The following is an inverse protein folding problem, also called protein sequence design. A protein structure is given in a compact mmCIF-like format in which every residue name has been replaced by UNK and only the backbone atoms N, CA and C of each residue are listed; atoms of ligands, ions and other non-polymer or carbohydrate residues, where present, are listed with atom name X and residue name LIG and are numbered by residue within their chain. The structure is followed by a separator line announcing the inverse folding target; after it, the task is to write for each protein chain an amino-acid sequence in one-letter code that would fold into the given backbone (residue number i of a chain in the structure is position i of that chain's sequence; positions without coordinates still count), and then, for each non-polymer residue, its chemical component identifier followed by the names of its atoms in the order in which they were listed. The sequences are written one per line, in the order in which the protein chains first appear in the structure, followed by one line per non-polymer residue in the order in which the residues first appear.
data_IF_693968693576
#
_entry.id   IF_693968693576
#
_cell.length_a   1.000
_cell.length_b   1.000
_cell.length_c   1.000
_cell.angle_alpha   90.00
_cell.angle_beta   90.00
_cell.angle_gamma   90.00
#
_symmetry.space_group_name_H-M   'P 1'
#
loop_
_entity.id
_entity.type
_entity.pdbx_description
1 polymer ?
#
# COMPACT_ATOMS: atom_id res chain seq x y z
N UNK A 1 -14.24 34.99 11.00
CA UNK A 1 -14.76 34.15 11.97
C UNK A 1 -15.05 34.53 13.31
N UNK A 2 -13.64 34.86 13.54
CA UNK A 2 -13.50 35.59 15.12
C UNK A 2 -14.20 37.02 15.42
N UNK A 3 -14.30 37.41 14.73
CA UNK A 3 -15.29 38.88 14.78
C UNK A 3 -16.71 38.71 15.01
N UNK A 4 -16.91 37.44 14.18
CA UNK A 4 -18.40 37.14 13.80
C UNK A 4 -18.94 37.06 14.93
N UNK A 5 -17.90 35.98 16.38
CA UNK A 5 -18.26 34.90 17.53
C UNK A 5 -17.66 35.71 18.72
N UNK A 6 -16.90 37.11 18.52
CA UNK A 6 -16.24 37.87 19.36
C UNK A 6 -15.66 37.70 20.22
N UNK A 7 -14.57 36.55 19.43
CA UNK A 7 -13.66 36.20 20.20
C UNK A 7 -12.47 35.95 19.66
N UNK A 8 -11.03 36.07 20.29
CA UNK A 8 -9.64 36.64 19.44
C UNK A 8 -9.33 35.70 18.57
N UNK A 9 -8.72 35.45 17.57
CA UNK A 9 -8.24 34.71 16.45
C UNK A 9 -7.73 33.47 16.99
N UNK A 10 -6.65 33.36 17.70
CA UNK A 10 -5.93 32.45 18.26
C UNK A 10 -6.81 31.11 18.66
N UNK A 11 -8.19 31.64 19.42
CA UNK A 11 -8.97 30.47 20.05
C UNK A 11 -9.70 30.00 19.16
N UNK A 12 -9.61 30.59 18.02
CA UNK A 12 -10.57 29.60 16.84
C UNK A 12 -9.09 28.66 15.77
N UNK A 13 -7.88 28.98 15.76
CA UNK A 13 -6.81 28.60 15.60
C UNK A 13 -5.66 29.30 15.68
N UNK A 14 -4.98 28.28 16.34
CA UNK A 14 -3.60 29.26 16.18
C UNK A 14 -2.47 29.02 15.00
N UNK A 15 -1.41 29.50 14.96
CA UNK A 15 -0.76 30.40 13.99
C UNK A 15 -0.03 28.88 12.93
N UNK A 16 0.65 28.04 14.28
CA UNK A 16 1.06 26.82 13.80
C UNK A 16 -0.10 26.08 13.03
N UNK A 17 -1.16 26.01 13.34
CA UNK A 17 -2.30 24.93 12.72
C UNK A 17 -2.48 25.53 11.64
N UNK A 18 -2.42 26.97 11.63
CA UNK A 18 -3.24 27.70 10.38
C UNK A 18 -1.71 27.69 8.87
N UNK A 19 -0.42 27.42 9.60
CA UNK A 19 0.20 27.09 8.60
C UNK A 19 0.44 25.61 7.88
N UNK A 20 0.37 24.69 9.23
CA UNK A 20 -0.27 23.17 9.00
C UNK A 20 -1.49 22.88 7.95
N UNK A 21 -2.67 24.02 7.99
CA UNK A 21 -3.90 23.64 7.27
C UNK A 21 -3.25 24.39 5.82
N UNK A 22 -2.32 25.32 5.80
CA UNK A 22 -1.90 25.92 4.32
C UNK A 22 -0.93 24.86 3.53
N UNK A 23 -0.40 23.81 4.22
CA UNK A 23 0.75 23.08 3.72
C UNK A 23 -0.08 21.76 2.94
N UNK A 24 -1.35 21.43 4.27
CA UNK A 24 -1.71 19.72 3.61
C UNK A 24 -3.06 20.54 3.37
N UNK A 25 -3.59 20.75 3.17
CA UNK A 25 -5.16 21.70 2.05
C UNK A 25 -5.97 20.67 3.03
N UNK A 26 -6.28 20.41 4.43
CA UNK A 26 -7.64 19.93 5.16
C UNK A 26 -8.91 20.20 3.83
N UNK A 27 -9.49 19.07 3.43
CA UNK A 27 -11.21 19.67 3.44
C UNK A 27 -12.06 19.01 4.21
N UNK A 28 -11.77 17.87 4.79
CA UNK A 28 -12.82 17.08 5.48
C UNK A 28 -12.79 17.34 6.83
N UNK A 29 -13.46 17.36 7.55
CA UNK A 29 -13.17 17.52 8.86
C UNK A 29 -12.40 16.10 9.82
N UNK A 30 -12.07 14.94 9.63
CA UNK A 30 -11.50 14.22 9.54
C UNK A 30 -9.88 14.30 9.26
N UNK A 31 -9.50 15.00 8.27
CA UNK A 31 -8.13 15.50 8.01
C UNK A 31 -7.65 16.43 8.51
N UNK A 32 -8.78 17.55 9.03
CA UNK A 32 -8.28 18.82 10.07
C UNK A 32 -8.03 18.19 11.05
N UNK A 33 -8.74 17.29 11.75
CA UNK A 33 -8.38 16.79 13.07
C UNK A 33 -7.03 15.78 13.05
N UNK A 34 -6.43 15.87 12.21
CA UNK A 34 -4.97 15.37 12.14
C UNK A 34 -3.97 16.55 12.27
N UNK A 35 -4.73 18.32 12.14
CA UNK A 35 -3.90 18.79 12.07
C UNK A 35 -3.20 19.30 13.45
N UNK A 36 -1.38 19.39 13.93
CA UNK A 36 -1.17 20.22 15.13
C UNK A 36 -2.49 21.28 15.53
N UNK A 37 -2.65 20.92 17.24
CA UNK A 37 -3.81 21.90 17.58
C UNK A 37 -5.22 22.01 17.42
N UNK A 38 -4.87 21.13 16.28
CA UNK A 38 -7.22 21.28 16.20
C UNK A 38 -7.40 19.46 16.84
N UNK A 39 -8.30 19.67 18.06
CA UNK A 39 -8.90 18.59 18.72
C UNK A 39 -10.47 18.61 17.97
N UNK A 40 -10.85 17.41 18.41
CA UNK A 40 -12.25 17.32 17.89
C UNK A 40 -13.49 18.45 17.87
N UNK A 41 -13.47 18.74 18.95
CA UNK A 41 -14.12 20.38 19.56
C UNK A 41 -13.53 21.12 18.72
N UNK A 42 -12.61 21.85 18.68
CA UNK A 42 -11.76 23.07 17.06
C UNK A 42 -12.74 22.31 15.78
N UNK A 43 -12.71 21.47 15.59
CA UNK A 43 -12.88 20.30 14.20
C UNK A 43 -14.56 21.07 13.99
N UNK A 44 -15.18 20.26 14.95
CA UNK A 44 -16.28 20.43 15.14
C UNK A 44 -17.15 21.59 15.20
N UNK A 45 -16.14 22.64 15.59
CA UNK A 45 -17.16 23.88 15.95
C UNK A 45 -16.86 24.91 15.20
N UNK A 46 -15.41 25.02 13.98
CA UNK A 46 -14.71 25.73 13.37
C UNK A 46 -14.18 25.19 11.66
N UNK A 47 -14.40 24.18 11.78
CA UNK A 47 -13.91 23.16 10.49
C UNK A 47 -14.48 23.48 9.51
N UNK A 48 -15.62 23.31 9.45
CA UNK A 48 -16.34 23.28 8.18
C UNK A 48 -16.17 24.35 7.34
N UNK A 49 -16.16 25.68 7.66
CA UNK A 49 -16.20 27.34 7.01
C UNK A 49 -14.49 26.58 6.49
N UNK A 50 -13.85 26.22 7.41
CA UNK A 50 -12.26 26.14 6.87
C UNK A 50 -11.83 24.85 6.16
N UNK A 51 -12.79 23.89 5.98
CA UNK A 51 -12.42 23.10 4.66
C UNK A 51 -13.26 23.39 3.61
N UNK A 52 -14.10 24.05 3.61
CA UNK A 52 -14.39 24.65 2.67
C UNK A 52 -13.99 25.95 1.85
N UNK A 53 -13.97 26.13 2.60
CA UNK A 53 -12.82 27.34 2.26
C UNK A 53 -11.56 27.01 1.12
N UNK A 54 -10.61 25.90 2.11
CA UNK A 54 -9.16 25.10 1.82
C UNK A 54 -9.98 24.39 0.55
N UNK A 55 -11.16 23.87 -0.08
CA UNK A 55 -11.60 23.13 -0.82
C UNK A 55 -11.55 23.96 -1.89
N UNK A 56 -12.19 24.98 -1.54
CA UNK A 56 -12.42 25.88 -2.91
C UNK A 56 -11.70 26.27 -3.11
N UNK A 57 -10.72 26.95 -2.68
CA UNK A 57 -9.00 27.10 -3.18
C UNK A 57 -8.12 26.20 -3.91
N UNK A 58 -8.41 24.88 -3.13
CA UNK A 58 -7.79 23.93 -4.12
C UNK A 58 -8.10 23.33 -5.50
N UNK A 59 -9.82 24.13 -5.50
CA UNK A 59 -10.62 23.66 -7.00
C UNK A 59 -10.53 24.66 -7.88
N UNK A 60 -10.38 25.89 -7.40
CA UNK A 60 -9.79 27.48 -8.27
C UNK A 60 -8.83 27.44 -8.46
N UNK A 61 -7.83 26.58 -7.74
CA UNK A 61 -6.11 26.75 -8.21
C UNK A 61 -6.19 25.77 -8.72
N UNK A 62 -6.72 24.56 -9.02
CA UNK A 62 -6.04 23.13 -9.21
C UNK A 62 -4.58 22.55 -8.72
N UNK A 63 -5.26 22.72 -7.34
CA UNK A 63 -3.92 22.35 -6.10
C UNK A 63 -4.31 20.75 -6.45
N UNK A 64 -3.03 19.71 -6.57
CA UNK A 64 -3.02 18.60 -6.24
C UNK A 64 -2.66 18.16 -4.80
N UNK A 65 -3.53 18.45 -4.01
CA UNK A 65 -3.23 17.66 -2.28
C UNK A 65 -3.00 16.51 -2.09
N UNK A 66 -1.31 16.60 -1.10
CA UNK A 66 -0.77 15.14 -0.78
C UNK A 66 -1.84 14.25 -0.48
N UNK A 67 -2.64 14.62 0.62
CA UNK A 67 -3.99 13.57 0.86
C UNK A 67 -4.47 13.03 -0.45
N UNK A 68 -5.05 13.73 -1.15
CA UNK A 68 -5.63 13.38 -2.90
C UNK A 68 -4.72 12.20 -3.11
N UNK A 69 -3.23 12.67 -3.48
CA UNK A 69 -2.21 11.63 -4.35
C UNK A 69 -1.80 10.16 -3.21
N UNK A 70 -1.92 10.85 -2.10
CA UNK A 70 -1.83 9.42 -0.76
C UNK A 70 -3.13 8.22 -1.13
N UNK A 71 -4.59 9.22 -0.90
CA UNK A 71 -5.68 8.54 -1.36
C UNK A 71 -5.93 7.78 -2.66
N UNK A 72 -5.36 8.26 -3.91
CA UNK A 72 -5.53 7.51 -5.09
C UNK A 72 -4.37 6.67 -5.07
N UNK A 73 -3.14 6.57 -4.70
CA UNK A 73 -2.23 5.50 -4.77
C UNK A 73 -2.52 4.40 -4.10
N UNK A 74 -3.46 4.60 -2.98
CA UNK A 74 -3.59 3.62 -2.01
C UNK A 74 -4.67 2.95 -2.58
N UNK A 75 -5.73 3.17 -3.31
CA UNK A 75 -7.14 2.59 -3.84
C UNK A 75 -6.60 2.24 -4.82
N UNK A 76 -5.64 2.76 -5.93
CA UNK A 76 -4.72 2.55 -7.16
C UNK A 76 -4.11 0.93 -6.82
N UNK A 77 -3.34 0.99 -5.91
CA UNK A 77 -2.74 -0.55 -4.92
C UNK A 77 -3.83 -1.42 -4.46
N UNK A 78 -5.10 -1.23 -3.78
CA UNK A 78 -5.77 -2.17 -4.18
C UNK A 78 -6.99 -2.46 -4.98
N UNK A 79 -6.95 -1.50 -5.89
CA UNK A 79 -7.53 -2.38 -7.66
C UNK A 79 -6.60 -3.08 -8.08
N UNK A 80 -4.72 -2.55 -8.14
CA UNK A 80 -4.22 -3.38 -8.46
C UNK A 80 -4.22 -4.92 -7.77
N UNK A 81 -4.38 -5.05 -6.93
CA UNK A 81 -4.18 -6.31 -5.89
C UNK A 81 -5.34 -7.12 -6.06
N UNK A 82 -6.52 -6.53 -6.71
CA UNK A 82 -7.72 -7.35 -6.69
C UNK A 82 -7.51 -7.71 -7.72
N UNK A 83 -7.11 -7.04 -8.83
CA UNK A 83 -6.69 -7.64 -9.92
C UNK A 83 -5.83 -8.67 -10.58
N UNK A 84 -4.75 -8.75 -9.37
CA UNK A 84 -3.82 -9.25 -9.58
C UNK A 84 -4.27 -10.72 -9.39
N UNK A 85 -4.92 -10.56 -8.36
CA UNK A 85 -5.75 -11.96 -7.38
C UNK A 85 -6.37 -12.66 -8.26
N UNK A 86 -7.62 -12.13 -9.09
CA UNK A 86 -8.24 -12.55 -10.11
C UNK A 86 -7.72 -13.28 -11.12
N UNK A 87 -6.31 -12.53 -11.77
CA UNK A 87 -6.00 -12.79 -12.29
C UNK A 87 -5.32 -14.29 -12.14
N UNK A 88 -4.79 -14.72 -10.92
CA UNK A 88 -4.29 -15.95 -10.62
C UNK A 88 -5.28 -16.93 -10.53
N UNK A 89 -6.47 -16.40 -9.89
CA UNK A 89 -7.64 -17.36 -9.85
C UNK A 89 -8.08 -18.04 -11.48
N UNK A 90 -7.65 -17.32 -12.34
CA UNK A 90 -8.13 -17.68 -13.67
C UNK A 90 -6.60 -18.01 -14.54
N UNK A 91 -5.78 -18.58 -13.58
CA UNK A 91 -4.19 -19.23 -14.07
C UNK A 91 -3.37 -18.59 -15.23
N UNK A 92 -3.28 -17.43 -15.44
CA UNK A 92 -2.85 -16.08 -16.11
C UNK A 92 -1.36 -16.40 -15.62
N UNK A 93 -0.55 -16.67 -16.74
CA UNK A 93 0.73 -16.96 -16.40
C UNK A 93 1.34 -15.73 -15.16
N UNK A 94 2.22 -15.23 -14.67
CA UNK A 94 2.88 -14.46 -13.68
C UNK A 94 3.57 -13.09 -14.73
N UNK A 95 4.05 -13.33 -16.28
CA UNK A 95 4.82 -12.23 -16.47
C UNK A 95 3.98 -12.07 -17.12
N UNK A 96 2.76 -12.32 -17.85
CA UNK A 96 1.66 -11.58 -18.96
C UNK A 96 0.46 -10.76 -17.48
N UNK A 97 0.51 -11.03 -16.71
CA UNK A 97 -0.04 -10.36 -15.71
C UNK A 97 1.19 -9.15 -15.67
N UNK A 98 2.49 -9.07 -15.49
CA UNK A 98 2.91 -8.40 -15.27
C UNK A 98 2.70 -6.92 -16.26
N UNK A 99 3.34 -7.65 -17.89
CA UNK A 99 2.76 -6.90 -19.25
C UNK A 99 1.44 -6.18 -18.81
N UNK A 100 0.55 -7.07 -18.73
CA UNK A 100 -0.91 -6.38 -18.91
C UNK A 100 -1.21 -5.35 -17.88
N UNK A 101 -0.34 -5.21 -16.77
CA UNK A 101 -0.33 -4.31 -15.56
C UNK A 101 0.29 -2.81 -15.82
N UNK A 102 1.51 -3.60 -17.15
CA UNK A 102 2.62 -2.54 -17.41
C UNK A 102 3.45 -2.20 -16.12
N UNK A 103 3.89 -3.11 -15.28
CA UNK A 103 4.79 -3.40 -14.16
C UNK A 103 5.74 -4.37 -14.35
N UNK A 104 6.70 -4.01 -13.77
CA UNK A 104 8.40 -5.04 -13.94
C UNK A 104 8.05 -6.18 -13.43
N UNK A 105 8.21 -7.78 -13.01
CA UNK A 105 8.16 -8.89 -12.86
C UNK A 105 8.19 -8.79 -11.24
N UNK A 106 9.27 -8.13 -10.81
CA UNK A 106 9.70 -7.99 -9.58
C UNK A 106 8.75 -6.96 -8.87
N UNK A 107 8.09 -6.30 -9.44
CA UNK A 107 7.14 -5.25 -8.93
C UNK A 107 5.60 -6.32 -8.33
N UNK A 108 5.65 -7.17 -10.08
CA UNK A 108 4.53 -7.87 -9.40
C UNK A 108 4.41 -9.10 -8.29
N UNK A 109 5.99 -9.46 -7.90
CA UNK A 109 6.39 -10.70 -6.56
C UNK A 109 5.80 -9.70 -5.72
N UNK A 110 6.85 -8.45 -5.35
CA UNK A 110 6.18 -7.28 -4.04
C UNK A 110 4.44 -7.08 -4.08
N UNK A 111 3.79 -7.22 -4.66
CA UNK A 111 2.59 -7.24 -4.52
C UNK A 111 1.72 -8.25 -4.26
N UNK A 112 2.25 -9.77 -4.90
CA UNK A 112 1.59 -11.07 -4.91
C UNK A 112 2.32 -11.10 -3.56
N UNK A 113 3.75 -10.88 -2.78
CA UNK A 113 3.87 -11.25 -1.50
C UNK A 113 3.34 -10.21 -0.93
N UNK A 114 2.93 -9.22 -0.75
CA UNK A 114 2.06 -8.48 0.18
C UNK A 114 0.38 -8.72 0.07
N UNK A 115 0.04 -9.60 -0.84
CA UNK A 115 -1.22 -9.96 -1.46
C UNK A 115 -1.65 -11.06 0.18
N UNK A 116 -0.30 -12.33 -0.04
CA UNK A 116 0.01 -13.78 0.55
C UNK A 116 -0.04 -12.92 2.25
N UNK A 117 1.14 -12.17 2.64
CA UNK A 117 1.15 -11.35 4.11
C UNK A 117 -0.59 -11.12 4.54
N UNK A 118 -1.17 -10.50 3.43
CA UNK A 118 -2.59 -10.02 4.02
C UNK A 118 -3.35 -10.51 4.65
N UNK A 119 -2.89 -12.81 4.10
CA UNK A 119 -3.77 -13.45 4.83
C UNK A 119 -4.77 -14.03 3.70
N UNK A 120 -4.59 -13.61 2.36
CA UNK A 120 -5.11 -14.34 0.96
C UNK A 120 -4.16 -15.43 0.59
N UNK A 121 -4.92 -16.65 0.68
CA UNK A 121 -4.53 -17.41 -0.18
C UNK A 121 -4.57 -17.82 -1.71
N UNK A 122 -3.32 -18.00 -2.38
CA UNK A 122 -2.91 -18.07 -3.82
C UNK A 122 -2.21 -19.24 -4.06
N UNK A 123 -2.84 -19.46 -5.27
CA UNK A 123 -2.26 -20.87 -6.02
C UNK A 123 -1.14 -20.23 -7.12
N UNK A 124 -0.29 -20.21 -6.81
CA UNK A 124 0.77 -19.89 -8.23
C UNK A 124 1.58 -21.57 -8.85
N UNK A 125 0.98 -22.37 -8.47
CA UNK A 125 1.33 -23.65 -8.62
C UNK A 125 1.55 -23.87 -10.27
N UNK A 126 0.28 -23.50 -11.01
CA UNK A 126 0.38 -23.85 -12.81
C UNK A 126 1.74 -23.03 -13.30
N UNK A 127 1.81 -21.97 -12.39
CA UNK A 127 3.20 -21.09 -13.29
C UNK A 127 4.57 -21.74 -12.90
N UNK A 128 4.44 -22.22 -11.59
CA UNK A 128 5.85 -22.72 -11.23
C UNK A 128 5.97 -23.50 -11.73
N UNK A 129 5.09 -24.95 -12.20
CA UNK A 129 5.68 -25.97 -13.02
C UNK A 129 6.26 -26.04 -14.23
N UNK A 130 5.36 -24.81 -14.72
CA UNK A 130 6.08 -24.15 -16.24
C UNK A 130 7.67 -23.65 -16.18
N UNK A 131 7.79 -22.99 -14.90
CA UNK A 131 8.88 -22.25 -15.25
C UNK A 131 10.25 -22.14 -14.17
N UNK A 132 9.85 -23.62 -13.26
CA UNK A 132 10.69 -24.12 -12.68
C UNK A 132 11.09 -25.60 -12.88
N UNK A 133 12.14 -26.12 -11.93
CA UNK A 133 12.23 -27.53 -12.38
C UNK A 133 11.83 -28.54 -10.93
N UNK A 134 11.37 -29.41 -10.55
CA UNK A 134 10.50 -29.76 -9.56
C UNK A 134 11.74 -30.48 -8.35
N UNK A 135 12.59 -30.49 -8.80
CA UNK A 135 14.10 -31.30 -7.84
C UNK A 135 14.59 -29.47 -7.03
N UNK A 136 14.31 -28.13 -8.18
CA UNK A 136 14.70 -27.04 -7.52
C UNK A 136 13.75 -26.56 -6.39
N UNK A 137 12.08 -26.85 -6.83
CA UNK A 137 11.07 -26.24 -6.27
C UNK A 137 11.11 -26.94 -4.93
N UNK A 138 11.44 -28.09 -4.93
CA UNK A 138 11.45 -29.28 -3.48
C UNK A 138 12.57 -28.72 -2.87
N UNK A 139 13.98 -28.38 -3.10
CA UNK A 139 15.12 -27.82 -2.22
C UNK A 139 14.66 -26.54 -1.99
N UNK A 140 14.09 -25.91 -2.66
CA UNK A 140 13.82 -24.04 -1.94
C UNK A 140 12.69 -24.28 -0.75
N UNK A 141 11.67 -25.32 -0.93
CA UNK A 141 10.08 -25.33 -0.40
C UNK A 141 10.52 -25.87 0.89
N UNK A 142 11.63 -26.98 0.91
CA UNK A 142 11.97 -27.76 2.23
C UNK A 142 12.85 -26.95 2.82
N UNK A 143 14.09 -25.94 2.62
CA UNK A 143 14.73 -25.08 3.17
C UNK A 143 13.62 -24.27 3.89
N UNK A 144 12.42 -23.29 3.68
CA UNK A 144 11.47 -22.91 4.53
C UNK A 144 10.72 -23.53 5.13
N UNK A 145 10.66 -24.58 4.76
CA UNK A 145 9.54 -25.34 6.38
C UNK A 145 10.49 -25.64 7.28
N UNK A 146 12.02 -26.13 7.07
CA UNK A 146 13.07 -25.77 8.06
C UNK A 146 14.09 -24.86 8.92
N UNK A 147 13.69 -23.60 8.15
CA UNK A 147 13.82 -22.36 8.24
C UNK A 147 13.31 -21.51 9.30
N UNK A 148 14.16 -20.94 10.11
CA UNK A 148 13.24 -19.92 11.63
C UNK A 148 13.15 -18.64 10.55
N UNK A 149 13.60 -18.03 9.63
CA UNK A 149 12.92 -16.37 9.12
C UNK A 149 12.78 -17.04 7.64
N UNK A 150 11.68 -16.31 7.18
CA UNK A 150 11.39 -16.11 5.95
C UNK A 150 12.26 -15.19 4.68
N UNK A 151 13.27 -14.67 5.65
CA UNK A 151 13.92 -13.75 4.75
C UNK A 151 14.71 -14.43 3.55
N UNK A 152 14.68 -13.21 2.37
CA UNK A 152 15.15 -14.06 0.94
C UNK A 152 16.72 -13.85 1.10
N UNK A 153 17.29 -12.64 1.79
CA UNK A 153 18.43 -12.70 1.75
C UNK A 153 19.66 -13.73 2.84
N UNK A 154 18.71 -14.48 3.57
CA UNK A 154 19.13 -15.68 4.08
C UNK A 154 19.37 -16.73 3.72
N UNK A 155 18.08 -17.14 2.53
CA UNK A 155 17.70 -17.74 1.74
C UNK A 155 18.68 -18.04 0.81
N UNK A 156 19.03 -16.61 0.07
CA UNK A 156 20.34 -16.44 -1.11
C UNK A 156 21.51 -16.85 -0.11
N UNK A 157 21.87 -16.52 1.03
CA UNK A 157 23.34 -17.36 1.61
C UNK A 157 23.15 -18.84 1.57
N UNK A 158 22.19 -19.50 2.28
CA UNK A 158 22.18 -20.81 2.52
C UNK A 158 21.92 -21.56 0.85
N UNK A 159 21.16 -21.35 0.19
CA UNK A 159 20.82 -21.81 -1.16
C UNK A 159 21.72 -21.81 -1.99
N UNK A 160 22.59 -20.64 -1.76
CA UNK A 160 23.68 -20.38 -2.62
C UNK A 160 23.63 -19.88 -3.92
N UNK A 161 24.43 -20.17 -4.73
CA UNK A 161 24.11 -19.51 -6.33
C UNK A 161 23.68 -20.61 -7.50
N UNK A 162 22.87 -21.35 -6.57
CA UNK A 162 22.09 -22.79 -7.73
C UNK A 162 20.94 -22.02 -7.74
N UNK A 163 20.23 -20.80 -7.01
CA UNK A 163 18.76 -20.69 -7.35
C UNK A 163 18.91 -19.01 -7.61
N UNK A 164 17.84 -18.57 -8.62
CA UNK A 164 18.12 -17.22 -8.48
C UNK A 164 16.91 -16.88 -7.30
N UNK A 165 17.66 -15.22 -7.03
CA UNK A 165 16.10 -14.64 -6.38
C UNK A 165 14.72 -14.68 -6.41
N UNK A 166 14.22 -14.47 -8.14
CA UNK A 166 13.21 -14.72 -8.44
C UNK A 166 12.82 -15.85 -8.28
N UNK A 167 13.55 -17.19 -8.54
CA UNK A 167 12.63 -18.51 -7.69
C UNK A 167 12.53 -19.13 -6.41
N UNK A 168 13.71 -18.38 -5.74
CA UNK A 168 13.53 -18.02 -3.62
C UNK A 168 12.11 -17.78 -3.68
N UNK A 169 11.87 -16.51 -4.14
CA UNK A 169 10.34 -15.35 -4.10
C UNK A 169 9.34 -16.37 -4.52
N UNK A 170 9.27 -16.72 -5.71
CA UNK A 170 8.24 -17.60 -5.88
C UNK A 170 7.63 -18.86 -4.94
N UNK A 171 8.83 -19.84 -4.73
CA UNK A 171 8.20 -20.94 -4.08
C UNK A 171 8.36 -20.31 -2.41
N UNK A 172 9.05 -19.37 -1.58
CA UNK A 172 8.33 -18.76 -1.15
C UNK A 172 7.26 -18.17 -0.19
N UNK A 173 6.83 -17.73 -1.79
CA UNK A 173 5.23 -17.40 -2.21
C UNK A 173 3.84 -18.49 -2.29
N UNK A 174 4.55 -19.76 -2.88
CA UNK A 174 3.65 -20.62 -2.69
C UNK A 174 4.13 -21.17 -0.83
N UNK A 175 5.26 -21.54 -0.19
CA UNK A 175 5.25 -21.30 0.88
C UNK A 175 4.44 -20.93 1.86
N UNK A 176 4.63 -19.62 2.12
CA UNK A 176 3.44 -18.69 2.92
C UNK A 176 2.22 -18.71 2.60
N UNK A 177 1.58 -18.94 1.16
CA UNK A 177 0.32 -19.15 1.13
C UNK A 177 -0.08 -20.38 1.56
N UNK A 178 0.72 -21.43 1.60
CA UNK A 178 0.05 -22.91 1.78
C UNK A 178 0.13 -22.75 3.70
N UNK A 179 1.07 -22.35 4.40
CA UNK A 179 1.40 -22.46 5.93
C UNK A 179 0.58 -21.61 6.48
N UNK A 180 0.54 -19.84 6.19
CA UNK A 180 0.25 -19.23 6.51
C UNK A 180 -1.40 -18.90 6.82
N UNK A 181 -1.91 -19.74 5.67
CA UNK A 181 -3.52 -19.59 5.46
C UNK A 181 -4.40 -21.06 5.08
#
# INVERSE_FOLDING_TARGET
MSKKLDVPPYVVFQDPSLEAMATIYPVTLEELQNIPGVGAGKAKRYGQEFCELIKKHCEENEIDRPEDLRVRTVANKSKLKVSIIQSIDRKVALDDIAVAKGIEFNELLDEIEAIVYSGTKLNIDYFLDEVMDEDHMLDIYDYFKESTTDKIDDAMDELGSDYTEEEIRLVRIKFISEMAN
#
